data_IF_758944947016
#
_entry.id   IF_758944947016
#
_cell.length_a   1.000
_cell.length_b   1.000
_cell.length_c   1.000
_cell.angle_alpha   90.00
_cell.angle_beta   90.00
_cell.angle_gamma   90.00
#
_symmetry.space_group_name_H-M   'P 1'
#
loop_
_entity.id
_entity.type
_entity.pdbx_description
1 polymer ?
#
# COMPACT_ATOMS: atom_id res chain seq x y z
N UNK A 1 -21.18 0.72 -19.78
CA UNK A 1 -20.50 -0.66 -19.12
C UNK A 1 -19.71 -1.45 -20.51
N UNK A 2 -20.37 -1.19 -21.36
CA UNK A 2 -20.06 -2.33 -22.78
C UNK A 2 -18.51 -2.02 -23.69
N UNK A 3 -18.85 -0.39 -23.49
CA UNK A 3 -17.42 0.51 -24.13
C UNK A 3 -15.95 0.38 -23.55
N UNK A 4 -15.92 0.24 -21.79
CA UNK A 4 -14.88 0.61 -21.38
C UNK A 4 -14.10 -0.90 -21.69
N UNK A 5 -14.73 -2.12 -21.57
CA UNK A 5 -14.34 -3.33 -21.65
C UNK A 5 -13.97 -3.23 -23.11
N UNK A 6 -14.31 -3.10 -24.49
CA UNK A 6 -13.97 -3.29 -25.24
C UNK A 6 -12.84 -2.33 -25.55
N UNK A 7 -12.52 -0.83 -25.27
CA UNK A 7 -11.46 -0.35 -25.24
C UNK A 7 -10.36 -0.68 -24.45
N UNK A 8 -10.54 -1.56 -23.21
CA UNK A 8 -9.32 -2.10 -22.46
C UNK A 8 -8.92 -3.44 -23.80
N UNK A 9 -9.76 -3.84 -24.31
CA UNK A 9 -8.95 -5.33 -25.36
C UNK A 9 -8.57 -4.53 -25.92
N UNK A 10 -8.87 -3.95 -26.72
CA UNK A 10 -7.77 -3.08 -27.74
C UNK A 10 -6.74 -2.65 -27.55
N UNK A 11 -6.91 -1.99 -26.41
CA UNK A 11 -5.37 -1.53 -25.88
C UNK A 11 -4.42 -2.83 -25.37
N UNK A 12 -4.73 -4.35 -24.61
CA UNK A 12 -3.84 -5.21 -24.81
C UNK A 12 -3.68 -5.78 -26.24
N UNK A 13 -4.59 -5.43 -27.33
CA UNK A 13 -4.21 -6.04 -28.36
C UNK A 13 -2.96 -5.12 -29.17
N UNK A 14 -3.21 -3.72 -28.94
CA UNK A 14 -2.06 -3.07 -29.60
C UNK A 14 -1.08 -3.35 -28.83
N UNK A 15 -0.56 -3.56 -27.44
CA UNK A 15 0.34 -4.00 -26.63
C UNK A 15 1.06 -5.02 -27.65
N UNK A 16 0.17 -5.92 -27.21
CA UNK A 16 0.65 -7.44 -28.00
C UNK A 16 0.96 -7.52 -29.73
N UNK A 17 0.93 -6.81 -30.26
CA UNK A 17 1.20 -6.36 -31.27
C UNK A 17 2.68 -5.84 -31.69
N UNK A 18 2.26 -4.47 -30.29
CA UNK A 18 3.63 -3.77 -30.37
C UNK A 18 5.12 -4.54 -30.08
N UNK A 19 4.53 -5.61 -28.71
CA UNK A 19 5.87 -6.41 -28.44
C UNK A 19 6.63 -7.10 -29.48
N UNK A 20 5.19 -7.76 -30.42
CA UNK A 20 5.59 -8.54 -31.50
C UNK A 20 6.53 -7.77 -32.14
N UNK A 21 5.93 -6.48 -32.86
CA UNK A 21 6.65 -5.92 -33.90
C UNK A 21 8.43 -5.43 -33.55
N UNK A 22 8.12 -5.03 -31.91
CA UNK A 22 9.49 -4.42 -31.72
C UNK A 22 10.85 -5.27 -30.99
N UNK A 23 10.05 -6.17 -30.71
CA UNK A 23 10.67 -7.13 -29.97
C UNK A 23 12.07 -6.23 -28.60
N UNK A 24 11.15 -5.58 -28.27
CA UNK A 24 12.11 -4.83 -27.05
C UNK A 24 13.00 -5.51 -26.27
N UNK A 25 14.34 -5.15 -26.19
CA UNK A 25 15.19 -6.04 -25.48
C UNK A 25 15.55 -5.39 -23.63
N UNK A 26 15.13 -4.45 -23.19
CA UNK A 26 15.25 -4.04 -22.01
C UNK A 26 13.45 -3.33 -21.91
N UNK A 27 13.13 -3.71 -20.87
CA UNK A 27 11.66 -3.04 -20.24
C UNK A 27 12.21 -3.35 -18.31
N UNK A 28 11.80 -1.48 -18.32
CA UNK A 28 11.83 -1.73 -17.08
C UNK A 28 10.28 -1.26 -16.37
N UNK A 29 10.01 -2.30 -15.67
CA UNK A 29 8.55 -2.09 -14.93
C UNK A 29 8.86 -1.60 -13.44
N UNK A 30 8.18 -0.25 -13.49
CA UNK A 30 8.32 1.24 -12.49
C UNK A 30 6.98 0.88 -11.83
N UNK A 31 7.59 0.39 -10.25
CA UNK A 31 6.18 1.18 -9.56
C UNK A 31 6.20 2.07 -8.58
N UNK A 32 5.31 2.08 -7.82
CA UNK A 32 5.38 3.66 -6.73
C UNK A 32 6.32 3.37 -5.87
N UNK A 33 7.00 4.36 -4.85
CA UNK A 33 8.42 4.12 -4.34
C UNK A 33 8.13 3.37 -2.79
N UNK A 34 7.35 3.09 -2.81
CA UNK A 34 6.99 2.51 -1.49
C UNK A 34 5.64 1.43 -2.17
N UNK A 35 6.22 0.53 -3.15
CA UNK A 35 5.19 -0.47 -3.50
C UNK A 35 4.84 -1.24 -2.36
N UNK A 36 3.31 -1.67 -2.77
CA UNK A 36 2.80 -2.53 -1.70
C UNK A 36 2.80 -3.62 -2.44
N UNK A 37 1.48 -4.63 -1.73
CA UNK A 37 1.34 -5.72 -1.89
C UNK A 37 1.06 -6.03 -3.40
N UNK A 38 0.56 -4.77 -3.93
CA UNK A 38 -1.40 -5.02 -4.82
C UNK A 38 0.22 -4.74 -6.10
N UNK A 39 1.12 -3.32 -5.88
CA UNK A 39 1.96 -2.93 -7.15
C UNK A 39 2.95 -4.17 -7.28
N UNK A 40 3.35 -5.04 -6.26
CA UNK A 40 4.30 -5.89 -6.61
C UNK A 40 3.91 -7.13 -7.25
N UNK A 41 2.81 -7.32 -6.55
CA UNK A 41 2.33 -8.78 -7.20
C UNK A 41 1.83 -8.69 -9.01
N UNK A 42 1.40 -7.09 -9.28
CA UNK A 42 0.98 -7.02 -10.51
C UNK A 42 2.47 -6.72 -11.66
N UNK A 43 3.06 -6.49 -10.59
CA UNK A 43 4.35 -6.10 -11.54
C UNK A 43 5.35 -7.27 -11.89
N UNK A 44 5.26 -8.44 -10.41
CA UNK A 44 6.12 -9.53 -11.21
C UNK A 44 5.46 -10.70 -12.22
N UNK A 45 3.72 -10.62 -12.27
CA UNK A 45 2.97 -11.58 -13.17
C UNK A 45 3.14 -10.61 -14.39
N UNK A 46 3.05 -9.27 -14.65
CA UNK A 46 3.15 -8.96 -15.80
C UNK A 46 4.99 -9.26 -16.32
N UNK A 47 5.86 -9.13 -15.46
CA UNK A 47 7.11 -9.64 -15.81
C UNK A 47 7.14 -10.98 -16.41
N UNK A 48 6.54 -11.68 -15.81
CA UNK A 48 6.39 -13.49 -15.89
C UNK A 48 5.75 -13.91 -17.33
N UNK A 49 4.83 -12.65 -17.74
CA UNK A 49 4.23 -12.59 -18.82
C UNK A 49 5.03 -12.49 -20.28
N UNK A 50 5.41 -11.12 -19.61
CA UNK A 50 6.24 -10.53 -20.93
C UNK A 50 7.63 -11.21 -21.17
N UNK A 51 8.27 -12.06 -19.96
CA UNK A 51 9.44 -13.04 -19.95
C UNK A 51 8.90 -14.36 -20.79
N UNK A 52 7.46 -14.53 -20.52
CA UNK A 52 7.03 -15.54 -21.58
C UNK A 52 7.14 -15.65 -23.06
N UNK A 53 6.53 -14.49 -23.18
CA UNK A 53 6.01 -14.24 -24.61
C UNK A 53 7.71 -13.43 -25.62
N UNK A 54 8.44 -13.06 -24.99
CA UNK A 54 9.79 -12.10 -24.95
C UNK A 54 11.25 -13.05 -24.02
N UNK A 55 11.49 -14.44 -24.51
CA UNK A 55 12.42 -14.79 -23.63
C UNK A 55 13.89 -14.17 -23.97
N UNK A 56 14.25 -13.41 -24.81
CA UNK A 56 15.25 -12.83 -25.20
C UNK A 56 15.41 -11.39 -24.30
N UNK A 57 14.32 -10.62 -24.02
CA UNK A 57 14.14 -9.50 -23.33
C UNK A 57 14.73 -9.53 -21.71
N UNK A 58 15.42 -8.39 -20.94
CA UNK A 58 15.64 -8.54 -19.58
C UNK A 58 14.77 -7.26 -19.39
N UNK A 59 13.71 -8.19 -18.43
CA UNK A 59 12.60 -7.07 -17.64
C UNK A 59 13.01 -7.18 -16.46
N UNK A 60 12.86 -6.19 -15.77
CA UNK A 60 13.78 -5.63 -14.49
C UNK A 60 12.14 -4.72 -13.58
N UNK A 61 12.43 -4.66 -12.26
CA UNK A 61 11.34 -4.25 -11.86
C UNK A 61 11.75 -3.36 -10.91
N UNK A 62 11.51 -2.13 -10.89
CA UNK A 62 12.11 -1.10 -9.99
C UNK A 62 10.78 -0.63 -8.86
N UNK A 63 11.45 -0.16 -7.39
CA UNK A 63 10.83 0.46 -6.82
C UNK A 63 11.78 1.36 -5.48
N UNK A 64 12.34 2.63 -5.89
CA UNK A 64 13.10 3.45 -5.05
C UNK A 64 13.33 3.52 -3.83
N UNK A 65 12.04 3.30 -2.88
CA UNK A 65 11.69 3.60 -1.79
C UNK A 65 11.50 2.53 -0.83
N UNK A 66 11.89 2.37 0.76
CA UNK A 66 11.86 1.55 1.43
C UNK A 66 10.26 0.67 1.67
N UNK A 67 10.67 -0.67 0.98
CA UNK A 67 9.22 -1.46 1.12
C UNK A 67 9.11 -1.53 2.65
N UNK A 68 7.14 -1.36 2.42
CA UNK A 68 6.59 -1.76 3.85
C UNK A 68 6.35 -3.45 3.99
N UNK A 69 6.14 -3.65 5.46
CA UNK A 69 7.00 -4.94 5.65
C UNK A 69 6.24 -6.06 5.18
N UNK A 70 5.00 -6.09 4.23
CA UNK A 70 4.42 -6.68 4.08
C UNK A 70 4.98 -7.18 2.38
N UNK A 71 5.02 -6.11 2.02
CA UNK A 71 5.89 -6.28 0.60
C UNK A 71 7.42 -7.06 0.35
N UNK A 72 8.03 -7.04 1.45
CA UNK A 72 8.90 -7.67 1.96
C UNK A 72 8.92 -9.59 1.80
N UNK A 73 7.52 -9.62 2.42
CA UNK A 73 6.99 -10.87 2.42
C UNK A 73 6.79 -11.37 1.17
N UNK A 74 5.90 -10.47 0.41
CA UNK A 74 6.19 -10.91 -0.83
C UNK A 74 7.00 -11.15 -1.98
N UNK A 75 8.20 -10.20 -1.92
CA UNK A 75 9.21 -10.49 -2.41
C UNK A 75 10.09 -11.60 -2.11
N UNK A 76 10.59 -11.97 -0.86
CA UNK A 76 10.69 -13.13 -0.48
C UNK A 76 9.91 -14.60 -1.08
N UNK A 77 8.84 -14.43 -1.26
CA UNK A 77 7.92 -15.40 -1.36
C UNK A 77 7.85 -15.95 -3.31
N UNK A 78 8.13 -14.73 -3.59
CA UNK A 78 8.36 -14.69 -5.26
C UNK A 78 9.39 -14.77 -5.36
N UNK A 79 10.57 -14.59 -4.83
CA UNK A 79 11.88 -14.65 -4.94
C UNK A 79 12.41 -13.39 -6.17
N UNK A 80 11.33 -12.24 -5.97
CA UNK A 80 11.43 -11.14 -6.85
C UNK A 80 12.83 -10.56 -6.31
N UNK A 81 13.73 -9.74 -7.51
CA UNK A 81 14.70 -9.10 -7.52
C UNK A 81 13.98 -7.71 -7.69
N UNK A 82 14.32 -6.65 -6.94
CA UNK A 82 13.97 -5.13 -6.82
C UNK A 82 15.03 -4.70 -6.97
N UNK A 83 15.17 -3.85 -8.10
CA UNK A 83 15.81 -2.76 -7.96
C UNK A 83 15.59 -1.36 -7.68
N UNK A 84 16.39 -0.53 -7.15
CA UNK A 84 16.28 -0.08 -6.42
C UNK A 84 16.84 1.68 -6.77
N UNK A 85 17.65 1.70 -8.08
CA UNK A 85 18.14 2.83 -8.62
C UNK A 85 16.55 3.36 -9.69
N UNK A 86 16.63 4.50 -10.17
CA UNK A 86 15.73 4.66 -11.45
C UNK A 86 16.49 3.95 -12.56
N UNK A 87 15.56 3.81 -13.21
CA UNK A 87 16.20 2.91 -14.59
C UNK A 87 16.81 3.70 -15.52
N UNK A 88 18.04 3.46 -16.27
CA UNK A 88 18.58 4.04 -17.22
C UNK A 88 17.26 4.17 -18.48
N UNK A 89 16.72 4.94 -18.66
CA UNK A 89 15.85 5.25 -20.15
C UNK A 89 16.20 5.63 -20.91
N UNK A 90 16.31 5.54 -22.41
CA UNK A 90 16.93 5.64 -23.41
C UNK A 90 16.09 5.50 -24.72
N UNK A 91 16.27 5.83 -25.67
CA UNK A 91 15.17 5.52 -27.22
C UNK A 91 15.31 4.34 -27.05
N UNK A 92 16.36 3.53 -26.82
CA UNK A 92 15.77 2.07 -26.81
C UNK A 92 14.77 0.95 -25.93
N UNK A 93 14.53 1.84 -24.48
CA UNK A 93 14.20 1.44 -23.59
C UNK A 93 12.29 1.02 -23.64
N UNK A 94 11.76 0.54 -23.27
CA UNK A 94 10.63 0.63 -22.35
C UNK A 94 10.01 0.43 -20.91
N UNK A 95 9.13 1.34 -20.71
CA UNK A 95 8.48 1.73 -19.19
C UNK A 95 7.36 1.38 -19.10
N UNK A 96 7.07 0.33 -18.08
CA UNK A 96 5.85 -0.27 -18.08
C UNK A 96 5.47 0.45 -16.27
N UNK A 97 4.75 1.85 -16.23
CA UNK A 97 4.14 1.91 -15.04
C UNK A 97 3.10 1.52 -14.58
N UNK A 98 3.58 0.84 -12.82
CA UNK A 98 2.64 -0.11 -12.70
C UNK A 98 2.30 0.53 -10.99
N UNK A 99 0.24 0.08 -11.14
CA UNK A 99 -0.11 0.87 -9.69
C UNK A 99 0.68 1.80 -9.50
N UNK A 100 0.66 3.04 -10.11
CA UNK A 100 1.16 4.19 -9.82
C UNK A 100 0.06 5.80 -9.94
N UNK A 101 -0.76 5.44 -10.24
CA UNK A 101 -1.76 6.54 -10.05
C UNK A 101 -1.31 7.99 -10.37
N UNK A 102 -0.28 8.69 -9.82
CA UNK A 102 1.28 9.67 -10.58
C UNK A 102 1.91 9.09 -10.84
N UNK A 103 2.99 9.53 -12.00
CA UNK A 103 3.87 9.69 -12.19
C UNK A 103 5.18 10.10 -10.62
N UNK A 104 4.76 11.12 -10.39
CA UNK A 104 5.65 11.72 -9.32
C UNK A 104 5.75 10.86 -8.36
N UNK A 105 4.63 9.79 -8.11
CA UNK A 105 4.78 8.72 -7.01
C UNK A 105 6.21 7.71 -7.24
N UNK A 106 6.75 7.48 -8.36
CA UNK A 106 7.05 6.34 -9.01
C UNK A 106 8.75 6.55 -8.60
N UNK A 107 9.15 8.28 -8.95
CA UNK A 107 10.28 8.89 -8.81
C UNK A 107 10.96 9.08 -10.29
N UNK A 108 10.34 8.82 -10.99
CA UNK A 108 10.42 9.20 -12.83
C UNK A 108 10.18 10.41 -12.55
N UNK A 109 10.97 11.36 -13.62
CA UNK A 109 10.57 12.81 -13.86
C UNK A 109 9.82 12.75 -15.10
N UNK A 110 8.67 13.65 -15.78
CA UNK A 110 8.52 13.59 -17.45
C UNK A 110 9.38 13.79 -18.69
N UNK A 111 10.80 14.28 -18.07
CA UNK A 111 11.56 14.23 -19.54
C UNK A 111 12.52 12.50 -19.07
N UNK A 112 12.48 12.17 -18.16
CA UNK A 112 13.38 10.65 -17.74
C UNK A 112 12.25 9.71 -19.08
N UNK A 113 11.12 10.09 -18.55
CA UNK A 113 10.33 9.04 -19.21
C UNK A 113 10.15 9.60 -20.37
N UNK A 114 9.66 10.60 -20.59
CA UNK A 114 9.33 10.72 -22.39
C UNK A 114 10.79 10.20 -23.56
N UNK A 115 12.13 9.78 -22.64
CA UNK A 115 13.22 9.30 -23.41
C UNK A 115 12.89 7.89 -23.73
N UNK A 116 11.82 7.21 -23.19
CA UNK A 116 11.78 5.94 -23.49
C UNK A 116 10.89 6.11 -24.98
N UNK A 117 11.31 4.74 -25.68
CA UNK A 117 10.81 4.25 -27.16
C UNK A 117 9.47 3.95 -26.80
N UNK A 118 9.22 3.10 -25.80
CA UNK A 118 7.37 3.24 -25.68
C UNK A 118 7.27 2.94 -23.87
N UNK A 119 5.90 3.86 -23.40
CA UNK A 119 5.66 4.38 -21.60
C UNK A 119 4.24 3.36 -21.82
N UNK A 120 3.96 2.76 -21.30
CA UNK A 120 2.77 2.03 -20.64
C UNK A 120 2.68 2.38 -19.74
N UNK A 121 1.18 2.17 -19.72
CA UNK A 121 0.79 2.53 -17.93
C UNK A 121 -0.45 1.93 -17.41
N UNK A 122 -0.23 0.94 -16.53
CA UNK A 122 -1.40 -0.73 -15.96
C UNK A 122 -1.58 -0.22 -14.64
N UNK A 123 -3.53 0.43 -14.59
CA UNK A 123 -3.56 0.84 -13.25
C UNK A 123 -4.90 0.76 -12.87
N UNK A 124 -5.05 0.78 -12.00
CA UNK A 124 -6.62 0.81 -11.26
C UNK A 124 -7.53 2.17 -10.95
N UNK A 125 -6.21 3.38 -10.54
CA UNK A 125 -6.57 4.36 -10.05
C UNK A 125 -7.45 5.14 -11.14
N UNK A 126 -8.28 6.68 -10.09
CA UNK A 126 -8.36 7.42 -10.85
C UNK A 126 -6.97 8.12 -11.94
N UNK A 127 -7.34 8.17 -13.46
CA UNK A 127 -6.01 8.52 -14.44
C UNK A 127 -5.83 9.62 -14.78
N UNK A 128 -4.65 9.93 -14.31
CA UNK A 128 -3.61 11.51 -14.51
C UNK A 128 -2.76 11.60 -15.08
N UNK A 129 -3.08 12.67 -16.43
CA UNK A 129 -1.99 12.90 -17.53
C UNK A 129 -1.89 11.41 -18.31
N UNK A 130 -2.51 11.04 -18.58
CA UNK A 130 -3.12 10.51 -19.72
C UNK A 130 -1.98 9.95 -20.91
N UNK A 131 -2.02 11.37 -22.06
CA UNK A 131 -1.52 12.01 -22.69
C UNK A 131 0.34 11.63 -22.96
N UNK A 132 0.41 11.45 -21.48
CA UNK A 132 2.30 11.13 -21.80
C UNK A 132 2.47 9.03 -21.87
N UNK A 133 1.55 8.97 -22.22
CA UNK A 133 1.50 7.40 -22.53
C UNK A 133 1.78 6.90 -23.87
N UNK A 134 2.37 5.77 -24.73
CA UNK A 134 1.66 5.48 -25.66
C UNK A 134 0.80 4.43 -25.62
N UNK A 135 0.82 3.37 -24.23
CA UNK A 135 -0.15 2.54 -24.13
C UNK A 135 -0.97 2.56 -23.07
N UNK A 136 -2.51 2.63 -22.47
CA UNK A 136 -3.19 3.04 -21.29
C UNK A 136 -3.71 1.59 -21.11
N UNK A 137 -3.00 1.11 -20.04
CA UNK A 137 -4.02 -0.63 -19.74
C UNK A 137 -4.92 0.03 -18.15
N UNK A 138 -5.70 0.74 -18.55
CA UNK A 138 -6.65 0.96 -17.07
C UNK A 138 -8.32 0.47 -17.20
N UNK A 139 -8.53 -0.30 -16.19
CA UNK A 139 -9.68 -0.19 -15.85
C UNK A 139 -10.18 0.61 -14.29
N UNK A 140 -11.63 0.65 -14.04
CA UNK A 140 -12.34 1.18 -12.81
C UNK A 140 -12.40 -0.19 -12.27
N UNK A 141 -11.55 -0.85 -11.70
CA UNK A 141 -10.94 -2.24 -10.53
C UNK A 141 -10.83 -2.04 -8.92
N UNK A 142 -10.86 -3.26 -8.55
CA UNK A 142 -10.98 -2.77 -6.99
C UNK A 142 -9.15 -3.00 -6.45
N UNK A 143 -8.26 -3.37 -7.50
CA UNK A 143 -6.70 -3.73 -7.05
C UNK A 143 -6.46 -3.20 -8.88
N UNK A 144 -5.06 -2.66 -8.93
CA UNK A 144 -4.34 -3.40 -10.29
C UNK A 144 -3.44 -4.60 -10.35
N UNK A 145 -3.69 -5.55 -9.25
CA UNK A 145 -3.92 -7.25 -9.47
C UNK A 145 -4.65 -7.96 -10.10
N UNK A 146 -6.31 -7.33 -10.20
CA UNK A 146 -7.27 -7.64 -10.96
C UNK A 146 -7.33 -7.32 -12.45
N UNK A 147 -6.76 -6.07 -13.04
CA UNK A 147 -6.40 -5.09 -14.06
C UNK A 147 -5.34 -6.25 -14.72
N UNK A 148 -4.31 -6.79 -14.28
CA UNK A 148 -3.19 -7.50 -14.63
C UNK A 148 -3.70 -8.98 -14.81
N UNK A 149 -4.41 -9.56 -14.32
CA UNK A 149 -4.68 -11.10 -14.11
C UNK A 149 -5.90 -10.58 -15.81
N UNK A 150 -6.38 -9.99 -16.32
CA UNK A 150 -7.33 -9.37 -17.49
C UNK A 150 -6.57 -9.26 -18.57
N UNK A 151 -5.20 -8.65 -18.48
CA UNK A 151 -4.15 -8.29 -19.62
C UNK A 151 -3.50 -10.05 -20.18
N UNK A 152 -3.07 -10.53 -18.66
CA UNK A 152 -3.05 -11.68 -18.82
C UNK A 152 -3.74 -12.87 -19.50
N UNK A 153 -4.94 -12.84 -19.00
CA UNK A 153 -6.07 -13.48 -19.79
C UNK A 153 -6.05 -13.17 -21.68
N UNK A 154 -6.36 -12.20 -21.48
CA UNK A 154 -6.90 -11.48 -23.07
C UNK A 154 -5.29 -12.28 -23.82
N UNK A 155 -3.85 -11.85 -23.21
CA UNK A 155 -2.74 -12.28 -23.65
C UNK A 155 -2.57 -14.02 -24.01
N UNK A 156 -3.57 -14.84 -23.35
CA UNK A 156 -3.22 -16.12 -22.83
C UNK A 156 -2.63 -16.86 -22.18
N UNK A 157 -1.93 -15.95 -21.69
CA UNK A 157 -1.31 -15.68 -20.65
C UNK A 157 -1.70 -16.67 -19.13
N UNK A 158 -0.92 -18.08 -18.88
CA UNK A 158 -1.39 -18.31 -17.77
C UNK A 158 -0.62 -18.34 -16.77
N UNK A 159 -0.94 -16.96 -15.81
CA UNK A 159 0.03 -17.34 -14.27
C UNK A 159 -0.02 -18.15 -13.41
N UNK A 160 1.66 -18.74 -13.27
CA UNK A 160 2.01 -19.62 -11.98
C UNK A 160 1.25 -20.12 -10.90
N UNK A 161 1.63 -21.04 -9.75
CA UNK A 161 1.01 -20.82 -8.98
C UNK A 161 1.56 -19.35 -7.83
N UNK A 162 2.73 -19.19 -8.09
CA UNK A 162 3.18 -18.60 -7.20
C UNK A 162 2.88 -16.86 -7.50
N UNK A 163 3.15 -16.56 -8.91
CA UNK A 163 2.02 -15.37 -9.69
C UNK A 163 0.22 -15.36 -9.26
N UNK A 164 -0.38 -16.50 -9.40
CA UNK A 164 -1.79 -16.36 -9.49
C UNK A 164 -1.81 -16.45 -7.70
N UNK A 165 -0.87 -16.80 -6.70
CA UNK A 165 -1.01 -16.45 -5.11
C UNK A 165 -0.66 -14.82 -4.63
N UNK A 166 0.22 -14.63 -5.16
CA UNK A 166 0.80 -12.83 -5.22
C UNK A 166 -0.37 -12.35 -5.98
N UNK A 167 -1.40 -12.21 -7.05
CA UNK A 167 -2.04 -11.11 -7.37
C UNK A 167 -3.14 -11.71 -6.66
N UNK A 168 -3.84 -12.69 -5.92
CA UNK A 168 -4.66 -13.13 -4.82
C UNK A 168 -4.50 -12.14 -3.75
N UNK A 169 -3.05 -12.13 -3.51
CA UNK A 169 -2.73 -10.89 -1.90
C UNK A 169 -2.65 -9.68 -2.51
N UNK A 170 -2.56 -9.17 -3.98
CA UNK A 170 -2.64 -7.76 -4.15
C UNK A 170 -4.20 -7.28 -4.29
N UNK A 171 -5.24 -8.55 -4.72
CA UNK A 171 -6.24 -8.08 -4.68
C UNK A 171 -6.79 -8.18 -3.30
N UNK A 172 -6.59 -9.69 -1.45
CA UNK A 172 -7.01 -9.08 -0.49
C UNK A 172 -6.40 -7.51 0.02
N UNK A 173 -5.19 -7.08 -0.12
CA UNK A 173 -4.81 -5.74 0.28
C UNK A 173 -5.04 -4.81 0.26
N UNK A 174 -5.99 -4.44 -1.02
CA UNK A 174 -6.52 -3.77 -2.02
C UNK A 174 -7.77 -3.34 -0.99
N UNK A 175 -8.57 -4.17 -1.65
CA UNK A 175 -9.92 -4.82 -0.74
C UNK A 175 -10.13 -4.49 0.39
N UNK A 176 -9.12 -3.97 1.34
CA UNK A 176 -9.08 -3.79 2.82
C UNK A 176 -9.94 -5.25 2.97
N UNK A 177 -8.99 -6.42 2.88
CA UNK A 177 -9.27 -7.79 2.90
C UNK A 177 -10.91 -8.40 2.88
N UNK A 178 -11.06 -7.90 1.93
CA UNK A 178 -12.31 -8.17 1.10
C UNK A 178 -13.36 -7.48 1.40
N UNK A 179 -13.24 -6.57 2.10
CA UNK A 179 -14.57 -5.58 2.94
C UNK A 179 -15.16 -4.26 1.77
N UNK A 180 -14.32 -4.37 0.62
CA UNK A 180 -14.18 -3.34 -0.70
C UNK A 180 -14.43 -4.14 -1.98
N UNK A 181 -14.60 -5.31 -1.81
CA UNK A 181 -14.76 -6.35 -2.76
C UNK A 181 -15.90 -6.14 -3.51
N UNK A 182 -16.21 -6.36 -4.33
CA UNK A 182 -17.50 -6.65 -5.65
C UNK A 182 -17.81 -7.77 -6.32
N UNK A 183 -18.52 -8.05 -7.12
CA UNK A 183 -18.89 -9.63 -7.75
C UNK A 183 -17.88 -9.53 -8.26
N UNK A 184 -17.66 -8.83 -9.52
CA UNK A 184 -15.85 -9.18 -10.50
C UNK A 184 -14.40 -9.61 -9.72
N UNK A 185 -14.64 -9.21 -8.59
CA UNK A 185 -13.27 -9.14 -7.57
C UNK A 185 -13.25 -10.95 -7.52
N UNK A 186 -14.60 -11.64 -6.90
CA UNK A 186 -15.00 -13.15 -6.11
C UNK A 186 -14.70 -13.80 -7.72
N UNK A 187 -15.09 -13.09 -9.24
CA UNK A 187 -14.33 -13.73 -10.18
C UNK A 187 -12.97 -14.18 -10.38
N UNK A 188 -12.76 -13.11 -10.22
CA UNK A 188 -11.17 -13.04 -10.54
C UNK A 188 -10.50 -13.90 -9.39
N UNK A 189 -10.79 -13.56 -8.55
CA UNK A 189 -10.23 -14.87 -7.05
C UNK A 189 -10.51 -16.14 -7.59
N UNK A 190 -11.60 -16.51 -8.31
CA UNK A 190 -12.03 -18.13 -8.72
C UNK A 190 -10.98 -18.52 -9.72
N UNK A 191 -11.00 -17.78 -10.85
CA UNK A 191 -10.25 -17.79 -12.02
C UNK A 191 -8.40 -17.75 -11.32
N UNK A 192 -8.15 -17.01 -10.18
CA UNK A 192 -6.53 -17.32 -9.88
C UNK A 192 -6.72 -18.55 -8.99
N UNK A 193 -7.32 -18.74 -8.22
CA UNK A 193 -7.77 -20.36 -8.12
C UNK A 193 -7.50 -21.48 -9.04
N UNK A 194 -8.33 -21.28 -9.78
CA UNK A 194 -8.02 -22.15 -11.18
C UNK A 194 -6.42 -22.33 -11.76
N UNK A 195 -5.76 -21.58 -11.64
CA UNK A 195 -4.67 -21.40 -12.15
C UNK A 195 -3.62 -21.78 -10.56
N UNK A 196 -4.43 -21.95 -9.18
CA UNK A 196 -3.05 -22.77 -8.42
C UNK A 196 -3.34 -21.90 -7.48
N UNK A 197 -3.62 -20.72 -7.62
CA UNK A 197 -3.55 -19.32 -6.13
C UNK A 197 -3.94 -20.44 -4.79
N UNK A 198 -2.72 -20.49 -3.50
CA UNK A 198 -3.11 -20.40 -2.67
C UNK A 198 -3.79 -19.72 -1.67
N UNK A 199 -4.69 -20.09 -1.01
CA UNK A 199 -5.72 -18.78 -0.14
C UNK A 199 -4.68 -18.52 0.83
N UNK A 200 -4.72 -19.47 1.23
CA UNK A 200 -3.84 -19.56 2.69
C UNK A 200 -2.87 -18.67 2.82
N UNK A 201 -2.12 -18.43 2.05
CA UNK A 201 -0.39 -18.51 1.23
C UNK A 201 -0.63 -16.57 1.08
N UNK A 202 -1.49 -16.40 0.06
CA UNK A 202 -1.89 -14.99 0.20
C UNK A 202 -2.40 -14.45 1.69
N UNK A 203 -2.74 -15.02 2.47
CA UNK A 203 -3.15 -14.48 3.60
C UNK A 203 -2.14 -14.19 4.51
N UNK A 204 -1.09 -15.38 4.68
CA UNK A 204 0.46 -15.14 5.12
C UNK A 204 1.03 -14.02 4.87
N UNK A 205 0.83 -13.63 3.38
CA UNK A 205 1.60 -12.81 3.07
C UNK A 205 0.84 -11.29 3.20
N UNK A 206 -0.29 -10.77 3.38
CA UNK A 206 -0.93 -9.88 3.86
C UNK A 206 -1.15 -9.74 5.17
N UNK A 207 -0.99 -10.60 6.14
CA UNK A 207 -1.09 -10.87 7.25
C UNK A 207 0.10 -11.56 7.80
N UNK A 208 0.89 -10.91 7.36
CA UNK A 208 2.22 -11.72 8.67
C UNK A 208 1.81 -11.46 9.94
N UNK A 209 2.03 -12.74 10.38
CA UNK A 209 1.93 -12.36 12.12
C UNK A 209 2.66 -11.76 12.68
N UNK A 210 2.07 -11.00 14.26
CA UNK A 210 3.00 -10.16 14.67
C UNK A 210 4.04 -10.94 15.34
N UNK A 211 5.44 -10.65 15.35
CA UNK A 211 6.35 -10.98 16.43
C UNK A 211 6.28 -11.24 17.49
N UNK A 212 7.18 -12.35 18.31
CA UNK A 212 6.34 -12.44 19.70
C UNK A 212 6.47 -10.89 20.54
N UNK A 213 7.53 -10.28 20.48
CA UNK A 213 7.74 -8.73 20.59
C UNK A 213 6.77 -8.04 20.98
N UNK A 214 6.52 -8.08 19.63
CA UNK A 214 5.06 -7.19 19.19
C UNK A 214 3.84 -7.62 19.71
N UNK A 215 3.54 -8.88 20.09
CA UNK A 215 2.60 -9.36 20.62
C UNK A 215 2.17 -9.36 22.02
N UNK A 216 3.52 -9.82 22.74
CA UNK A 216 3.63 -8.80 23.99
C UNK A 216 3.73 -7.46 24.69
N UNK A 217 3.51 -6.69 23.57
CA UNK A 217 3.52 -5.24 23.53
C UNK A 217 2.38 -4.90 23.54
N UNK A 218 1.35 -5.24 22.36
CA UNK A 218 -0.10 -5.42 22.19
C UNK A 218 -0.60 -5.34 23.94
N UNK A 219 -0.40 -7.16 24.39
CA UNK A 219 -0.76 -7.36 25.57
C UNK A 219 -0.57 -6.41 26.67
N UNK A 220 0.58 -5.72 26.87
CA UNK A 220 0.76 -5.16 28.06
C UNK A 220 0.17 -3.64 28.06
N UNK A 221 0.06 -3.26 26.76
CA UNK A 221 -0.64 -2.33 26.51
C UNK A 221 -1.68 -2.14 26.89
N UNK A 222 -2.87 -3.06 26.24
CA UNK A 222 -4.07 -3.33 26.86
C UNK A 222 -4.02 -3.66 28.31
N UNK A 223 -3.23 -4.58 29.23
CA UNK A 223 -3.07 -4.12 30.22
C UNK A 223 -2.87 -3.06 31.22
N UNK A 224 -2.23 -1.49 30.73
CA UNK A 224 -1.82 -0.86 31.13
C UNK A 224 -2.75 0.60 30.43
N UNK A 225 -3.59 0.16 29.57
CA UNK A 225 -3.97 1.47 29.09
C UNK A 225 -4.97 2.33 29.99
N UNK A 226 -5.26 3.53 29.63
CA UNK A 226 -6.55 3.98 30.67
C UNK A 226 -7.41 4.69 29.47
N UNK A 227 -8.52 4.41 29.46
CA UNK A 227 -9.97 4.54 29.27
C UNK A 227 -10.54 5.67 29.20
N UNK A 228 -10.40 6.87 28.56
CA UNK A 228 -11.32 8.09 28.70
C UNK A 228 -12.12 8.09 28.00
N UNK A 229 -13.65 8.47 28.45
CA UNK A 229 -15.07 8.62 27.80
C UNK A 229 -14.85 9.88 27.26
N UNK A 230 -15.55 10.53 26.49
CA UNK A 230 -15.73 12.10 25.76
C UNK A 230 -16.58 12.15 25.34
N UNK A 231 -17.73 12.48 25.52
CA UNK A 231 -19.12 12.55 25.09
C UNK A 231 -19.28 11.00 24.44
N UNK A 232 -19.67 10.79 23.27
CA UNK A 232 -19.68 9.01 22.66
C UNK A 232 -18.58 8.67 22.74
N UNK A 233 -17.26 9.30 22.47
CA UNK A 233 -16.01 8.85 21.96
C UNK A 233 -15.05 8.40 23.26
N UNK A 234 -14.87 7.13 22.61
CA UNK A 234 -14.24 6.20 23.97
C UNK A 234 -12.25 6.16 23.12
N UNK A 235 -11.65 6.87 24.02
CA UNK A 235 -10.04 7.25 23.69
C UNK A 235 -9.28 6.52 24.91
N UNK A 236 -7.85 5.71 23.98
CA UNK A 236 -7.05 5.43 25.02
C UNK A 236 -6.12 5.56 25.07
N UNK A 237 -5.65 5.58 26.22
CA UNK A 237 -3.91 6.01 26.21
C UNK A 237 -2.93 5.13 27.28
N UNK A 238 -2.28 4.62 26.12
CA UNK A 238 -1.15 3.90 27.29
C UNK A 238 0.64 4.23 27.02
N UNK A 239 1.37 3.48 27.51
CA UNK A 239 2.84 3.05 27.05
C UNK A 239 3.63 2.38 26.70
N UNK A 240 4.13 1.89 25.70
CA UNK A 240 5.19 0.57 25.48
C UNK A 240 6.59 1.03 25.17
N UNK A 241 7.56 0.13 25.31
CA UNK A 241 8.74 0.13 25.13
C UNK A 241 9.25 0.46 23.21
N UNK A 242 8.12 -0.37 22.92
CA UNK A 242 8.34 -0.49 20.95
C UNK A 242 7.25 -0.70 20.12
N UNK A 243 6.91 -1.33 19.15
CA UNK A 243 5.51 -0.70 18.32
C UNK A 243 4.46 -0.42 18.66
N UNK A 244 4.71 0.99 19.04
CA UNK A 244 3.71 2.03 19.35
C UNK A 244 2.56 2.42 17.96
N UNK A 245 3.16 2.48 17.12
CA UNK A 245 1.66 2.09 15.69
C UNK A 245 1.40 1.00 15.63
N UNK A 246 1.94 0.03 15.93
CA UNK A 246 1.25 -1.56 15.72
C UNK A 246 0.45 -1.03 16.97
N UNK A 247 0.48 -1.20 17.97
CA UNK A 247 0.14 -0.72 19.23
C UNK A 247 -1.60 -0.36 19.38
N UNK A 248 -1.26 0.92 18.75
CA UNK A 248 -2.22 2.01 18.61
C UNK A 248 -3.29 1.48 17.56
N UNK A 249 -2.65 0.80 16.17
CA UNK A 249 -3.67 0.09 15.62
C UNK A 249 -5.19 -1.05 15.91
N UNK A 250 -4.07 -1.79 17.10
CA UNK A 250 -4.58 -2.73 17.31
C UNK A 250 -5.56 -2.01 19.04
N UNK A 251 -5.57 -1.67 19.49
CA UNK A 251 -6.16 -0.89 20.59
C UNK A 251 -7.87 -0.28 19.88
N UNK A 252 -7.64 0.38 18.67
CA UNK A 252 -8.47 1.00 17.83
C UNK A 252 -9.31 -0.22 17.52
N UNK A 253 -8.84 -1.44 17.04
CA UNK A 253 -9.49 -2.62 16.49
C UNK A 253 -10.07 -3.40 17.61
N UNK A 254 -9.36 -3.02 18.67
CA UNK A 254 -10.50 -3.64 20.20
C UNK A 254 -11.52 -2.72 20.61
N UNK A 255 -11.54 -1.44 19.98
CA UNK A 255 -12.78 -0.93 19.91
C UNK A 255 -12.64 0.42 20.56
N UNK A 256 -11.38 1.07 20.92
CA UNK A 256 -11.09 2.40 20.57
C UNK A 256 -11.44 3.10 19.77
N UNK A 257 -12.23 4.54 19.80
CA UNK A 257 -12.47 5.28 18.57
C UNK A 257 -11.17 6.01 18.29
N UNK A 258 -10.34 6.29 19.71
CA UNK A 258 -8.99 6.92 18.69
C UNK A 258 -8.13 6.23 20.01
N UNK A 259 -6.87 5.90 20.01
CA UNK A 259 -5.44 5.55 20.68
C UNK A 259 -4.81 6.48 20.38
N UNK A 260 -3.88 7.11 21.56
CA UNK A 260 -2.49 7.11 21.90
C UNK A 260 -1.51 6.53 22.59
N UNK A 261 -0.88 6.45 21.57
CA UNK A 261 0.93 5.42 22.22
C UNK A 261 1.82 6.14 22.38
N UNK A 262 2.18 6.03 23.43
CA UNK A 262 3.47 7.20 23.93
C UNK A 262 4.80 5.50 24.02
N UNK A 263 5.95 6.11 23.09
CA UNK A 263 6.71 5.32 23.74
C UNK A 263 8.40 6.23 24.02
N UNK A 264 9.36 5.37 25.15
CA UNK A 264 10.56 6.42 25.13
C UNK A 264 11.21 6.58 24.00
N UNK A 265 12.07 7.82 23.82
CA UNK A 265 13.20 7.86 23.20
C UNK A 265 14.73 8.42 24.05
N UNK A 266 15.50 8.20 23.19
CA UNK A 266 16.92 8.59 23.91
C UNK A 266 16.87 10.14 24.21
N UNK A 267 16.00 10.87 24.07
CA UNK A 267 16.04 12.02 24.56
C UNK A 267 14.32 13.14 24.07
N UNK A 268 13.71 11.77 25.51
CA UNK A 268 12.15 11.95 25.59
C UNK A 268 11.51 11.16 25.04
N UNK A 269 10.05 11.32 24.51
CA UNK A 269 9.13 10.32 24.35
C UNK A 269 8.71 10.96 23.30
N UNK A 270 8.26 9.65 22.14
CA UNK A 270 7.36 10.11 20.94
C UNK A 270 5.89 9.44 20.92
N UNK A 271 4.99 9.31 20.38
CA UNK A 271 3.52 8.99 20.48
C UNK A 271 3.24 8.81 18.86
N UNK A 272 2.24 7.43 18.68
CA UNK A 272 1.38 7.08 17.85
C UNK A 272 -0.06 7.17 18.43
N UNK A 273 -1.01 8.28 17.11
CA UNK A 273 -1.96 8.20 16.88
C UNK A 273 -3.13 7.61 16.00
N UNK A 274 -4.15 7.13 16.67
CA UNK A 274 -4.93 5.90 15.35
C UNK A 274 -6.01 6.29 15.78
N UNK A 275 -6.95 6.36 14.66
CA UNK A 275 -8.51 6.63 15.03
C UNK A 275 -9.34 5.58 13.96
N UNK A 276 -10.39 5.17 14.52
CA UNK A 276 -11.45 4.59 13.68
C UNK A 276 -12.10 5.50 12.70
N UNK A 277 -12.76 4.85 11.88
CA UNK A 277 -13.39 5.67 10.92
C UNK A 277 -14.85 6.72 11.86
N UNK A 278 -15.30 6.52 12.44
CA UNK A 278 -16.17 6.88 13.64
C UNK A 278 -16.07 7.81 15.01
N UNK A 279 -14.39 7.96 15.06
CA UNK A 279 -13.52 8.93 15.51
C UNK A 279 -13.93 9.99 13.96
N UNK A 280 -13.65 9.82 13.19
CA UNK A 280 -13.68 11.04 11.65
C UNK A 280 -15.22 11.71 11.97
N UNK A 281 -16.31 10.91 12.04
CA UNK A 281 -17.64 10.95 11.86
C UNK A 281 -18.11 12.12 12.91
N UNK A 282 -17.67 11.55 14.12
CA UNK A 282 -18.44 12.13 15.51
C UNK A 282 -17.42 13.61 15.91
N UNK A 283 -16.29 13.53 15.73
CA UNK A 283 -15.63 14.70 16.51
C UNK A 283 -15.21 16.01 15.11
N UNK A 284 -15.54 15.87 14.11
CA UNK A 284 -15.13 16.45 13.15
C UNK A 284 -13.74 16.87 13.19
N UNK A 285 -12.38 16.55 13.84
CA UNK A 285 -11.25 16.55 14.37
C UNK A 285 -10.12 15.85 13.52
N UNK A 286 -9.29 16.09 12.68
CA UNK A 286 -8.41 15.18 12.46
C UNK A 286 -7.13 15.00 12.83
N UNK A 287 -6.80 13.47 13.36
CA UNK A 287 -5.91 12.90 14.10
C UNK A 287 -4.59 13.70 13.91
N UNK A 288 -3.97 14.09 13.02
CA UNK A 288 -3.29 15.16 12.79
C UNK A 288 -3.12 15.82 12.79
N UNK A 289 -4.35 17.27 13.36
CA UNK A 289 -4.24 18.67 14.08
C UNK A 289 -3.92 18.32 15.38
N UNK A 290 -4.76 16.93 16.31
CA UNK A 290 -4.80 17.02 17.94
C UNK A 290 -3.41 16.53 17.35
N UNK A 291 -2.71 15.56 16.75
CA UNK A 291 -1.01 15.25 16.87
C UNK A 291 -0.43 16.57 17.34
N UNK A 292 -0.39 17.72 16.00
CA UNK A 292 0.35 18.33 16.10
C UNK A 292 0.37 19.54 17.74
N UNK A 293 -1.50 19.47 17.93
CA UNK A 293 -1.89 20.69 18.88
C UNK A 293 -1.06 19.89 20.35
N UNK A 294 -1.43 18.58 20.36
CA UNK A 294 -0.37 17.86 21.20
C UNK A 294 0.89 18.05 21.73
N UNK A 295 1.44 17.92 20.19
CA UNK A 295 2.92 17.87 20.05
C UNK A 295 3.36 19.62 20.51
N UNK A 296 2.78 20.50 20.07
CA UNK A 296 3.18 21.94 20.65
C UNK A 296 2.80 21.87 22.05
N UNK A 297 1.84 21.46 22.83
CA UNK A 297 1.41 21.73 24.12
C UNK A 297 2.91 20.59 25.40
N UNK A 298 2.99 19.92 24.62
CA UNK A 298 4.52 18.84 24.77
C UNK A 298 5.37 19.27 24.78
N UNK A 299 5.73 20.90 23.90
CA UNK A 299 7.05 20.99 23.78
C UNK A 299 7.65 21.01 22.76
N UNK A 300 7.00 19.88 21.73
CA UNK A 300 8.07 19.31 20.97
C UNK A 300 6.84 19.50 19.40
N UNK A 301 6.76 18.96 18.39
CA UNK A 301 6.38 18.50 17.16
C UNK A 301 5.54 17.38 16.84
N UNK A 302 4.50 17.86 16.34
CA UNK A 302 3.48 16.71 15.58
C UNK A 302 2.82 16.77 14.14
N UNK A 303 2.27 15.78 13.96
CA UNK A 303 1.44 16.22 12.51
C UNK A 303 0.20 14.60 11.95
N UNK A 304 -0.13 14.92 11.11
CA UNK A 304 -0.15 13.57 10.40
C UNK A 304 -1.45 13.70 9.37
N UNK A 305 -2.29 12.37 9.40
CA UNK A 305 -3.88 12.83 8.40
C UNK A 305 -4.72 12.49 9.54
N UNK A 306 -5.78 12.40 8.89
CA UNK A 306 -7.19 12.55 8.57
C UNK A 306 -7.30 11.29 10.48
N UNK A 307 -7.38 10.21 9.90
CA UNK A 307 -6.59 9.27 11.36
C UNK A 307 -5.74 8.87 11.80
N UNK A 308 -4.49 9.13 11.20
CA UNK A 308 -3.49 8.63 11.83
C UNK A 308 -2.53 9.74 11.93
N UNK A 309 -1.88 10.19 13.33
CA UNK A 309 -0.95 10.99 13.39
C UNK A 309 0.57 10.63 14.02
N UNK A 310 1.42 11.36 14.81
CA UNK A 310 2.66 10.86 14.95
C UNK A 310 2.58 12.12 15.81
N UNK A 311 3.63 12.32 16.83
CA UNK A 311 4.02 13.35 17.69
C UNK A 311 5.29 13.13 18.53
N UNK A 312 6.59 13.73 18.22
CA UNK A 312 7.71 13.75 19.58
C UNK A 312 7.68 15.05 20.33
N UNK A 313 8.44 14.35 21.54
CA UNK A 313 9.01 15.36 22.55
C UNK A 313 9.86 15.20 23.06
N UNK A 314 10.48 16.43 23.84
CA UNK A 314 11.55 16.48 25.13
C UNK A 314 11.36 15.76 26.00
N UNK A 315 10.25 15.93 26.64
CA UNK A 315 9.34 15.45 28.10
C UNK A 315 9.01 13.73 28.03
N UNK A 316 9.45 13.01 29.15
CA UNK A 316 9.37 12.01 29.54
C UNK A 316 8.20 11.33 29.11
N UNK A 317 7.94 9.91 29.09
CA UNK A 317 6.73 9.15 28.69
C UNK A 317 5.36 9.61 29.68
N UNK A 318 6.08 9.55 30.92
CA UNK A 318 5.35 9.71 32.11
C UNK A 318 4.32 10.97 31.94
N UNK A 319 4.91 12.36 31.80
CA UNK A 319 4.51 13.09 32.08
C UNK A 319 3.96 14.15 30.41
N UNK A 320 4.25 13.02 29.42
CA UNK A 320 3.27 13.23 28.64
C UNK A 320 2.36 12.42 28.17
N UNK A 321 1.86 11.64 29.57
CA UNK A 321 0.98 10.69 29.41
C UNK A 321 0.00 12.03 30.41
N UNK A 322 0.49 12.41 31.32
CA UNK A 322 -0.51 12.95 32.14
C UNK A 322 -0.78 14.25 31.28
N UNK A 323 -0.49 15.30 30.77
CA UNK A 323 -0.69 16.30 29.58
C UNK A 323 -1.36 15.73 28.55
N UNK A 324 -1.30 14.53 28.16
CA UNK A 324 -2.10 13.76 27.19
C UNK A 324 -3.37 13.76 27.40
N UNK A 325 -3.69 13.20 28.85
CA UNK A 325 -5.24 13.09 28.99
C UNK A 325 -5.56 14.31 29.53
N UNK A 326 -5.33 15.21 29.62
CA UNK A 326 -6.04 16.79 30.64
C UNK A 326 -6.00 16.53 28.54
N UNK A 327 -5.59 17.32 27.86
CA UNK A 327 -5.29 17.37 26.63
C UNK A 327 -6.71 17.04 25.65
N UNK A 328 -6.67 15.21 26.04
CA UNK A 328 -8.30 14.77 25.11
C UNK A 328 -9.11 15.09 26.38
N UNK A 329 -9.30 15.45 27.47
CA UNK A 329 -10.42 15.48 28.40
C UNK A 329 -10.67 17.34 27.93
N UNK A 330 -10.30 17.83 27.22
CA UNK A 330 -10.14 19.39 27.08
C UNK A 330 -10.89 19.57 26.03
N UNK A 331 -10.29 18.83 24.66
CA UNK A 331 -10.39 18.76 23.35
C UNK A 331 -11.30 17.80 22.56
N UNK A 332 -11.94 17.14 23.02
CA UNK A 332 -12.54 15.84 22.88
C UNK A 332 -14.19 16.04 23.64
N UNK A 333 -14.47 16.44 24.52
CA UNK A 333 -15.69 16.84 25.90
C UNK A 333 -16.66 17.73 25.10
N UNK A 334 -16.36 18.31 23.87
CA UNK A 334 -17.76 19.12 22.60
C UNK A 334 -18.19 18.19 21.95
#
# INVERSE_FOLDING_TARGET
>A
MANGSEEFLDSVEALAERLSRDEPKRIAIVTHKRADVDALASASALRGCILTLLPSSRVTVHSQGRLPLKSKGLVEFLGLEIVREVPAIDDSSWVALVDSGELGTTGLSRGQLAGAKCRILVDHHPLVDQDIYDIVLHQLSTSTSEVVLEILTALRHAPDEKESTALLAGIITDTAGLKEANERTFEHMCALRSYGAEISKAWEVVYREASRGERIAKIKAAQRMKVLKSGELVVVITEVGSFHASVASSLVRLGADMAVVFSDEKHGSKASLRASKRFSEVSSKSVGALSAQLGEELGGHGGGHIRAGALSTTRSTRESLSIAKEFIAKHLSQ
#
